data_IF_232938598016
#
_entry.id   IF_232938598016
#
_cell.length_a   1.000
_cell.length_b   1.000
_cell.length_c   1.000
_cell.angle_alpha   90.00
_cell.angle_beta   90.00
_cell.angle_gamma   90.00
#
_symmetry.space_group_name_H-M   'P 1'
#
loop_
_entity.id
_entity.type
_entity.pdbx_description
1 polymer ?
#
# COMPACT_ATOMS: atom_id res chain seq x y z
N UNK A 1 -7.74 21.24 24.41
CA UNK A 1 -7.12 22.28 24.53
C UNK A 1 -5.27 22.28 24.89
N UNK A 2 -4.06 23.42 24.30
CA UNK A 2 -3.03 22.72 24.75
C UNK A 2 -2.64 23.68 25.50
N UNK A 3 -2.01 23.15 26.82
CA UNK A 3 -0.95 23.09 27.80
C UNK A 3 -0.03 23.60 27.05
N UNK A 4 0.19 25.06 27.18
CA UNK A 4 1.54 25.66 26.29
C UNK A 4 2.56 26.18 27.39
N UNK A 5 2.73 25.33 28.80
CA UNK A 5 3.63 25.21 29.62
C UNK A 5 4.00 23.94 29.95
N UNK A 6 3.71 22.99 29.24
CA UNK A 6 4.17 21.82 28.76
C UNK A 6 5.62 21.75 28.09
N UNK A 7 6.61 21.57 28.52
CA UNK A 7 7.99 21.70 28.25
C UNK A 7 7.99 20.93 26.63
N UNK A 8 7.12 19.14 26.51
CA UNK A 8 7.08 19.11 24.94
C UNK A 8 6.70 19.32 24.33
N UNK A 9 5.73 20.07 24.49
CA UNK A 9 5.21 20.64 23.74
C UNK A 9 5.69 22.24 22.85
N UNK A 10 6.39 22.78 23.74
CA UNK A 10 6.75 23.76 23.36
C UNK A 10 8.08 23.26 22.07
N UNK A 11 8.66 22.43 22.54
CA UNK A 11 9.72 21.71 22.33
C UNK A 11 9.52 21.57 20.27
N UNK A 12 7.99 20.84 20.16
CA UNK A 12 7.45 20.68 19.16
C UNK A 12 7.48 22.06 18.52
N UNK A 13 6.89 23.21 19.02
CA UNK A 13 6.34 24.23 18.18
C UNK A 13 7.95 24.87 17.88
N UNK A 14 8.96 24.92 18.92
CA UNK A 14 9.69 25.41 18.41
C UNK A 14 11.18 24.22 17.33
N UNK A 15 10.57 23.40 17.37
CA UNK A 15 11.53 22.47 16.42
C UNK A 15 11.23 22.71 14.86
N UNK A 16 12.41 22.61 13.98
CA UNK A 16 11.79 22.76 12.49
C UNK A 16 10.76 21.55 12.11
N UNK A 17 9.86 22.01 11.09
CA UNK A 17 9.05 21.64 10.71
C UNK A 17 9.08 20.49 9.54
N UNK A 18 9.66 19.17 10.67
CA UNK A 18 9.83 18.07 10.42
C UNK A 18 8.81 17.16 10.26
N UNK A 19 8.14 16.80 9.30
CA UNK A 19 6.38 16.24 9.69
C UNK A 19 6.20 14.68 10.01
N UNK A 20 7.51 14.33 10.02
CA UNK A 20 6.99 12.66 10.49
C UNK A 20 7.71 12.77 12.26
N UNK A 21 8.55 13.67 12.58
CA UNK A 21 9.02 14.13 13.45
C UNK A 21 7.98 14.69 14.69
N UNK A 22 7.43 15.41 13.99
CA UNK A 22 6.43 16.59 14.78
C UNK A 22 5.33 15.65 14.76
N UNK A 23 4.87 14.77 13.75
CA UNK A 23 3.47 13.79 13.91
C UNK A 23 3.86 12.81 15.01
N UNK A 24 4.75 12.28 15.11
CA UNK A 24 5.26 11.30 16.12
C UNK A 24 5.61 11.82 17.64
N UNK A 25 5.52 12.93 17.54
CA UNK A 25 5.50 13.25 19.17
C UNK A 25 4.26 14.14 19.30
N UNK A 26 3.57 14.87 18.39
CA UNK A 26 2.35 14.94 18.71
C UNK A 26 1.18 13.67 18.99
N UNK A 27 1.21 12.64 18.19
CA UNK A 27 1.11 11.47 18.25
C UNK A 27 0.98 11.03 19.69
N UNK A 28 1.86 10.84 20.33
CA UNK A 28 2.61 10.40 21.91
C UNK A 28 2.10 11.18 22.80
N UNK A 29 2.19 12.70 22.43
CA UNK A 29 1.87 13.33 23.52
C UNK A 29 -0.15 13.80 23.51
N UNK A 30 -0.46 13.41 22.35
CA UNK A 30 -2.64 12.71 22.48
C UNK A 30 -2.45 11.76 23.37
N UNK A 31 -2.20 10.51 22.79
CA UNK A 31 -2.15 9.25 23.53
C UNK A 31 -2.09 9.37 25.00
N UNK A 32 -1.10 9.95 25.26
CA UNK A 32 -0.87 9.60 26.80
C UNK A 32 -1.67 10.78 27.74
N UNK A 33 -2.08 12.30 27.01
CA UNK A 33 -3.50 12.90 27.76
C UNK A 33 -5.01 12.30 27.39
N UNK A 34 -4.91 11.94 26.24
CA UNK A 34 -6.06 10.85 26.17
C UNK A 34 -6.93 10.05 27.34
N UNK A 35 -5.66 9.56 27.55
CA UNK A 35 -5.58 7.50 28.22
C UNK A 35 -5.96 8.58 29.64
N UNK A 36 -5.67 9.77 30.13
CA UNK A 36 -5.72 10.53 31.15
C UNK A 36 -7.06 11.13 31.98
N UNK A 37 -7.47 11.61 30.44
CA UNK A 37 -8.90 11.86 30.16
C UNK A 37 -9.90 10.94 30.76
N UNK A 38 -9.51 9.69 29.56
CA UNK A 38 -10.88 8.69 29.52
C UNK A 38 -10.95 7.77 30.66
N UNK A 39 -9.63 7.91 31.68
CA UNK A 39 -9.83 6.97 32.86
C UNK A 39 -10.90 8.14 33.72
N UNK A 40 -11.13 9.05 33.15
CA UNK A 40 -12.37 9.83 34.33
C UNK A 40 -13.77 9.41 33.76
N UNK A 41 -14.81 8.62 34.29
CA UNK A 41 -15.83 8.65 34.07
C UNK A 41 -16.75 9.45 33.83
N UNK A 42 -16.40 10.91 33.88
CA UNK A 42 -17.31 12.35 33.45
C UNK A 42 -16.33 12.58 31.90
N UNK A 43 -15.71 12.06 31.47
CA UNK A 43 -14.77 12.10 30.52
C UNK A 43 -14.86 11.24 29.12
N UNK A 44 -14.77 10.44 29.55
CA UNK A 44 -14.85 8.73 28.51
C UNK A 44 -16.48 8.86 27.87
N UNK A 45 -17.40 9.54 28.19
CA UNK A 45 -18.69 9.73 27.21
C UNK A 45 -19.16 10.87 26.95
N UNK A 46 -17.89 12.32 26.60
CA UNK A 46 -18.42 13.36 26.31
C UNK A 46 -17.46 13.39 25.05
N UNK A 47 -18.09 13.10 23.76
CA UNK A 47 -17.30 13.27 22.59
C UNK A 47 -17.16 14.45 22.48
N UNK A 48 -17.85 15.22 22.14
CA UNK A 48 -17.52 16.96 21.65
C UNK A 48 -16.25 17.58 22.93
N UNK A 49 -16.11 17.06 24.02
CA UNK A 49 -14.58 17.73 24.81
C UNK A 49 -13.49 16.47 24.00
N UNK A 50 -13.45 15.21 23.73
CA UNK A 50 -12.75 14.28 23.33
C UNK A 50 -12.39 15.24 21.86
N UNK A 51 -13.58 15.47 21.06
CA UNK A 51 -12.97 15.67 20.06
C UNK A 51 -12.33 17.14 20.03
N UNK A 52 -12.73 18.02 20.40
CA UNK A 52 -11.98 19.45 20.68
C UNK A 52 -10.63 19.60 21.59
N UNK A 53 -10.52 18.26 22.01
CA UNK A 53 -9.28 17.73 22.41
C UNK A 53 -8.42 17.41 21.30
N UNK A 54 -8.66 15.94 20.89
CA UNK A 54 -7.79 15.65 19.56
C UNK A 54 -7.77 17.04 18.32
N UNK A 55 -8.63 17.71 18.12
CA UNK A 55 -8.79 18.78 17.34
C UNK A 55 -7.36 19.71 17.80
N UNK A 56 -7.34 19.83 18.70
CA UNK A 56 -5.91 20.88 19.36
C UNK A 56 -5.05 20.36 19.06
N UNK A 57 -4.71 19.14 18.60
CA UNK A 57 -3.20 18.38 18.66
C UNK A 57 -3.27 18.62 17.17
N UNK A 58 -4.24 17.92 16.39
CA UNK A 58 -4.31 18.62 15.09
C UNK A 58 -4.16 19.66 14.17
N UNK A 59 -4.65 20.28 15.20
CA UNK A 59 -4.46 22.24 14.88
C UNK A 59 -3.13 22.44 14.50
N UNK A 60 -2.46 21.64 16.01
CA UNK A 60 -0.64 22.11 15.84
C UNK A 60 0.20 21.47 14.35
N UNK A 61 -0.11 20.18 14.37
CA UNK A 61 -0.10 19.38 13.17
C UNK A 61 -0.21 19.84 12.04
N UNK A 62 -1.22 20.20 11.41
CA UNK A 62 -1.57 21.39 10.59
C UNK A 62 -0.88 22.69 10.34
N UNK A 63 -0.52 23.06 11.53
CA UNK A 63 -0.01 24.68 11.52
C UNK A 63 1.61 24.14 11.10
N UNK A 64 2.36 22.82 11.43
CA UNK A 64 3.25 22.39 10.93
C UNK A 64 3.52 21.96 10.12
N UNK A 65 2.39 21.07 8.93
CA UNK A 65 2.49 21.12 7.73
C UNK A 65 2.31 22.11 7.18
N UNK A 66 1.52 23.24 7.25
CA UNK A 66 1.69 24.54 6.79
C UNK A 66 3.30 25.14 6.64
N UNK A 67 3.81 25.29 7.81
CA UNK A 67 5.40 25.29 8.14
C UNK A 67 6.53 24.85 7.06
N UNK A 68 5.90 23.60 7.04
CA UNK A 68 6.62 22.55 6.07
C UNK A 68 6.48 22.65 4.40
N UNK A 69 5.59 22.75 3.95
CA UNK A 69 5.20 23.64 2.88
C UNK A 69 5.50 24.74 2.45
N UNK A 70 5.56 25.94 3.40
CA UNK A 70 6.16 26.84 2.86
C UNK A 70 7.69 27.01 3.05
N UNK A 71 8.48 26.54 3.77
CA UNK A 71 9.86 26.39 3.69
C UNK A 71 10.76 25.45 2.58
N UNK A 72 9.94 24.67 2.31
CA UNK A 72 10.18 23.84 0.67
C UNK A 72 9.81 24.49 -0.33
N UNK A 73 11.19 24.83 -0.83
CA UNK A 73 11.56 25.50 -2.01
C UNK A 73 10.76 25.32 -3.47
N UNK A 74 10.07 24.44 -3.71
CA UNK A 74 9.30 23.86 -4.80
C UNK A 74 8.16 24.54 -4.08
N UNK A 75 7.62 24.21 -3.18
CA UNK A 75 5.98 24.71 -2.86
C UNK A 75 6.07 25.98 -2.47
N UNK A 76 6.55 26.73 -1.46
CA UNK A 76 6.78 27.61 -0.63
C UNK A 76 6.63 29.23 -2.27
N UNK A 77 7.14 29.15 -3.12
CA UNK A 77 7.10 29.71 -4.44
C UNK A 77 6.24 29.79 -5.47
N UNK A 78 5.52 27.91 -5.17
CA UNK A 78 4.20 28.03 -6.55
C UNK A 78 2.92 28.61 -6.16
N UNK A 79 3.05 28.82 -7.13
CA UNK A 79 0.88 29.68 -7.18
C UNK A 79 -0.08 28.38 -6.64
N UNK A 80 0.51 27.10 -6.47
CA UNK A 80 -0.19 26.38 -5.81
C UNK A 80 -0.95 26.82 -4.51
N UNK A 81 0.59 26.85 -3.00
CA UNK A 81 0.11 27.70 -2.46
C UNK A 81 -0.86 28.76 -2.17
N UNK A 82 -0.61 29.49 -2.83
CA UNK A 82 -1.51 30.65 -2.97
C UNK A 82 -3.20 30.30 -2.57
N UNK A 83 -3.60 29.19 -3.15
CA UNK A 83 -4.76 28.68 -3.59
C UNK A 83 -5.00 27.63 -2.53
N UNK A 84 -4.32 27.06 -1.64
CA UNK A 84 -4.44 26.39 -0.82
C UNK A 84 -4.62 26.80 0.87
N UNK A 85 -5.06 26.01 1.50
CA UNK A 85 -5.84 26.15 3.18
C UNK A 85 -5.94 25.01 3.58
N UNK A 86 -5.64 24.62 4.90
CA UNK A 86 -6.05 23.20 5.76
C UNK A 86 -7.24 23.73 6.67
N UNK A 87 -7.85 22.41 7.00
CA UNK A 87 -8.88 22.51 7.33
C UNK A 87 -8.82 21.14 8.87
N UNK A 88 -8.86 21.34 10.13
CA UNK A 88 -9.21 20.25 11.36
C UNK A 88 -10.89 20.18 11.08
N UNK A 89 -11.03 18.96 10.51
CA UNK A 89 -12.38 18.25 10.78
C UNK A 89 -12.53 17.04 11.55
N UNK A 90 -13.69 16.81 11.95
CA UNK A 90 -13.76 15.56 12.75
C UNK A 90 -14.68 14.44 12.05
N UNK A 91 -13.66 13.51 12.42
CA UNK A 91 -14.59 12.01 11.50
C UNK A 91 -14.53 10.88 12.87
N UNK A 92 -15.50 9.90 12.36
CA UNK A 92 -16.14 8.48 13.40
C UNK A 92 -14.91 8.80 14.20
N UNK A 93 -13.13 7.96 13.71
CA UNK A 93 -12.45 7.63 14.56
C UNK A 93 -11.42 8.49 14.81
N UNK A 94 -11.64 10.53 14.89
CA UNK A 94 -10.59 10.83 15.71
C UNK A 94 -10.94 12.27 14.82
N UNK A 95 -9.76 13.00 14.09
CA UNK A 95 -9.73 14.08 13.48
C UNK A 95 -8.60 13.87 12.45
N UNK A 96 -9.14 14.62 11.33
CA UNK A 96 -8.18 14.82 10.21
C UNK A 96 -8.28 16.26 9.74
N UNK A 97 -7.15 16.22 8.69
CA UNK A 97 -6.35 17.65 8.25
C UNK A 97 -7.01 17.27 6.74
N UNK A 98 -7.89 18.55 6.41
CA UNK A 98 -7.95 18.51 4.85
C UNK A 98 -7.44 19.50 4.28
N UNK A 99 -7.26 19.15 3.02
CA UNK A 99 -6.21 20.14 2.16
C UNK A 99 -7.16 20.60 1.01
N UNK A 100 -7.44 22.18 0.77
CA UNK A 100 -8.47 22.62 0.27
C UNK A 100 -7.56 23.60 -1.01
N UNK A 101 -8.43 23.43 -2.10
CA UNK A 101 -7.88 24.40 -3.37
C UNK A 101 -9.06 25.50 -3.21
N UNK A 102 -8.95 26.81 -3.38
CA UNK A 102 -9.29 27.57 -3.76
C UNK A 102 -9.58 28.00 -5.13
N UNK A 103 -10.55 27.91 -5.78
CA UNK A 103 -10.41 28.16 -7.27
C UNK A 103 -10.47 29.88 -7.30
N UNK A 104 -10.08 30.49 -8.77
CA UNK A 104 -10.80 31.68 -9.18
C UNK A 104 -12.22 32.47 -8.96
N UNK A 105 -12.90 31.59 -8.45
CA UNK A 105 -14.11 31.98 -8.87
C UNK A 105 -14.35 31.67 -7.25
N UNK A 106 -13.68 31.32 -6.16
CA UNK A 106 -13.86 31.50 -4.81
C UNK A 106 -14.53 29.91 -4.36
N UNK A 107 -14.59 29.00 -5.19
CA UNK A 107 -15.32 27.87 -4.85
C UNK A 107 -13.98 26.87 -4.35
N UNK A 108 -14.33 25.93 -3.16
CA UNK A 108 -14.05 25.18 -2.47
C UNK A 108 -13.71 23.81 -2.83
N UNK A 109 -12.63 23.32 -3.37
CA UNK A 109 -12.14 22.02 -3.88
C UNK A 109 -11.42 21.26 -2.46
N UNK A 110 -12.03 19.63 -2.34
CA UNK A 110 -11.13 18.81 -1.60
C UNK A 110 -9.92 18.27 -2.07
N UNK A 111 -9.07 18.45 -2.13
CA UNK A 111 -7.86 17.45 -2.36
C UNK A 111 -7.24 16.39 -2.14
N UNK A 112 -7.36 16.61 -0.91
CA UNK A 112 -7.45 14.99 -0.47
C UNK A 112 -7.38 15.69 1.27
N UNK A 113 -7.45 14.42 1.76
CA UNK A 113 -7.56 14.16 3.51
C UNK A 113 -6.46 13.59 4.25
N UNK A 114 -5.43 14.11 4.68
CA UNK A 114 -4.82 13.29 6.23
C UNK A 114 -5.54 12.77 6.95
N UNK A 115 -6.39 11.39 6.87
CA UNK A 115 -7.42 10.72 7.85
C UNK A 115 -6.65 10.18 9.01
N UNK A 116 -7.03 10.21 9.93
CA UNK A 116 -6.81 9.77 11.65
C UNK A 116 -5.48 10.44 11.84
N UNK A 117 -5.26 12.02 11.49
CA UNK A 117 -3.76 12.44 11.21
C UNK A 117 -2.64 11.97 12.83
N UNK A 118 -2.84 11.96 13.71
CA UNK A 118 -2.61 12.01 15.26
C UNK A 118 -2.79 10.01 15.74
N UNK A 119 -3.02 9.29 14.44
CA UNK A 119 -2.82 7.96 14.91
C UNK A 119 -2.03 6.98 13.89
N UNK A 120 -1.56 6.22 14.59
CA UNK A 120 -0.68 4.52 13.63
C UNK A 120 -1.62 4.30 12.32
N UNK A 121 -2.72 4.54 12.50
CA UNK A 121 -3.21 4.13 11.21
C UNK A 121 -3.71 5.71 10.16
N UNK A 122 -3.10 6.84 10.53
CA UNK A 122 -3.20 7.40 9.66
C UNK A 122 -2.64 7.55 8.37
N UNK A 123 -3.53 7.92 7.34
CA UNK A 123 -3.01 7.64 6.23
C UNK A 123 -3.45 9.20 4.87
N UNK A 124 -3.49 9.38 3.80
CA UNK A 124 -3.98 9.95 2.67
C UNK A 124 -5.31 9.36 2.04
N UNK A 125 -6.45 10.21 1.80
CA UNK A 125 -7.45 9.88 1.09
C UNK A 125 -7.60 10.88 0.26
N UNK A 126 -7.64 10.59 -1.11
CA UNK A 126 -8.02 11.58 -2.59
C UNK A 126 -8.97 11.64 -2.89
N UNK A 127 -9.38 13.39 -3.22
CA UNK A 127 -11.03 13.38 -3.78
C UNK A 127 -10.90 13.65 -4.68
N UNK A 128 -10.12 15.04 -5.21
CA UNK A 128 -10.44 15.77 -6.50
C UNK A 128 -8.62 15.67 -6.79
N UNK A 129 -7.90 14.77 -6.57
CA UNK A 129 -7.00 14.83 -6.93
C UNK A 129 -6.89 14.14 -8.44
N UNK A 130 -5.72 13.96 -9.31
CA UNK A 130 -5.37 13.87 -10.49
C UNK A 130 -5.86 11.89 -10.50
N UNK A 131 -6.19 11.09 -11.61
CA UNK A 131 -6.06 10.21 -11.69
C UNK A 131 -5.45 9.92 -13.40
N UNK A 132 -5.59 8.75 -13.61
CA UNK A 132 -5.00 7.99 -15.10
C UNK A 132 -5.64 8.38 -15.87
N UNK A 133 -6.87 8.50 -15.46
CA UNK A 133 -7.53 9.10 -16.71
C UNK A 133 -7.32 10.75 -17.12
N UNK A 134 -7.04 11.14 -16.20
CA UNK A 134 -7.27 12.72 -16.64
C UNK A 134 -5.59 13.43 -17.20
N UNK A 135 -4.44 12.51 -17.10
CA UNK A 135 -3.20 12.61 -17.44
C UNK A 135 -3.25 11.93 -19.47
N UNK A 136 -4.28 10.95 -19.29
CA UNK A 136 -4.30 10.34 -20.96
C UNK A 136 -5.00 11.33 -21.52
N UNK A 137 -6.05 12.10 -21.58
CA UNK A 137 -7.58 12.87 -21.38
C UNK A 137 -6.67 14.36 -21.55
N UNK A 138 -6.03 14.96 -22.38
CA UNK A 138 -5.62 16.02 -22.53
C UNK A 138 -7.42 16.68 -21.96
N UNK A 139 -7.37 16.92 -20.12
CA UNK A 139 -8.61 17.28 -19.59
C UNK A 139 -8.47 18.69 -19.63
N UNK A 140 -9.33 19.04 -20.88
CA UNK A 140 -9.46 20.69 -21.03
C UNK A 140 -10.12 21.15 -19.64
N UNK A 141 -9.71 21.72 -18.90
CA UNK A 141 -10.13 22.77 -17.42
C UNK A 141 -9.90 21.63 -16.18
N UNK A 142 -8.95 20.79 -15.69
CA UNK A 142 -8.17 20.62 -14.78
C UNK A 142 -8.23 21.64 -13.61
N UNK A 143 -8.73 21.97 -12.61
CA UNK A 143 -8.34 23.01 -11.47
C UNK A 143 -6.81 23.03 -11.27
N UNK A 144 -6.02 22.07 -11.42
CA UNK A 144 -4.57 22.24 -10.86
C UNK A 144 -4.02 22.16 -12.17
N UNK A 145 -3.60 23.06 -12.98
CA UNK A 145 -2.16 23.28 -14.01
C UNK A 145 -1.27 22.82 -13.94
N UNK A 146 -0.82 22.73 -14.81
CA UNK A 146 1.16 21.95 -15.62
C UNK A 146 2.14 22.89 -14.08
N UNK A 147 2.20 24.08 -14.22
CA UNK A 147 2.90 25.16 -13.33
C UNK A 147 2.75 24.98 -11.31
N UNK A 148 1.23 23.95 -11.87
CA UNK A 148 0.98 23.85 -10.14
C UNK A 148 1.36 22.61 -9.71
N UNK A 149 1.13 21.80 -10.65
CA UNK A 149 1.94 20.11 -10.92
C UNK A 149 3.24 19.80 -9.82
N UNK A 150 4.15 20.15 -10.25
CA UNK A 150 5.36 19.70 -9.67
C UNK A 150 5.68 20.31 -7.83
N UNK A 151 4.45 21.65 -7.62
CA UNK A 151 4.11 21.65 -6.04
C UNK A 151 3.80 20.89 -5.33
N UNK A 152 2.41 20.13 -6.36
CA UNK A 152 2.08 19.23 -5.52
C UNK A 152 2.58 18.34 -5.79
N UNK A 153 2.89 17.65 -6.64
CA UNK A 153 4.10 16.07 -6.42
C UNK A 153 5.38 16.35 -5.56
N UNK A 154 5.65 17.38 -4.89
CA UNK A 154 6.66 17.60 -3.99
C UNK A 154 5.88 17.64 -2.50
N UNK A 155 4.32 17.96 -2.43
CA UNK A 155 3.93 18.12 -1.21
C UNK A 155 3.28 16.75 -0.85
N UNK A 156 3.05 15.99 -1.70
CA UNK A 156 2.72 14.10 -1.90
C UNK A 156 4.34 13.38 -1.48
N UNK A 157 5.15 14.01 -1.75
CA UNK A 157 6.52 13.41 -1.65
C UNK A 157 7.22 13.73 -0.07
N UNK A 158 6.99 14.44 0.46
CA UNK A 158 6.84 15.00 1.89
C UNK A 158 5.97 14.31 2.76
N UNK A 159 5.09 13.99 2.55
CA UNK A 159 3.88 13.70 3.01
C UNK A 159 4.09 11.45 2.85
N UNK A 160 4.70 11.20 2.05
CA UNK A 160 4.94 9.99 1.73
C UNK A 160 6.15 9.78 2.80
N UNK A 161 6.72 10.64 3.07
CA UNK A 161 8.25 10.84 3.52
C UNK A 161 8.18 10.80 4.80
N UNK A 162 7.04 10.84 5.49
CA UNK A 162 6.23 11.30 6.63
C UNK A 162 5.15 10.21 6.87
N UNK A 163 6.00 8.74 6.31
CA UNK A 163 4.95 7.41 6.44
C UNK A 163 3.23 8.25 6.12
N UNK A 164 2.82 8.84 5.51
CA UNK A 164 1.42 9.06 5.26
C UNK A 164 1.31 9.16 3.86
N UNK A 165 0.50 7.63 3.15
CA UNK A 165 0.33 7.11 2.28
C UNK A 165 -1.27 7.21 1.75
N UNK A 166 -1.70 7.06 0.56
CA UNK A 166 -2.86 6.68 0.03
C UNK A 166 -2.91 5.09 0.48
N UNK A 167 -3.97 4.61 0.14
CA UNK A 167 -4.32 3.24 0.34
C UNK A 167 -4.22 2.10 -1.04
N UNK A 168 -4.58 3.12 -2.14
CA UNK A 168 -4.78 2.23 -3.26
C UNK A 168 -4.58 3.41 -4.36
N UNK A 169 -3.49 2.46 -5.52
CA UNK A 169 -3.05 2.88 -6.71
C UNK A 169 -4.31 4.04 -7.66
N UNK A 170 -5.54 3.58 -7.24
CA UNK A 170 -6.98 3.99 -7.96
C UNK A 170 -7.12 5.27 -7.36
N UNK A 171 -6.67 5.85 -6.56
CA UNK A 171 -6.81 7.20 -6.00
C UNK A 171 -6.19 8.33 -6.38
N UNK A 172 -5.12 8.44 -6.89
CA UNK A 172 -4.57 8.90 -7.68
C UNK A 172 -3.10 8.76 -8.27
N UNK A 173 -2.79 9.36 -9.34
CA UNK A 173 -1.50 9.67 -9.79
C UNK A 173 0.00 10.03 -9.34
N UNK A 174 -0.36 10.68 -7.97
CA UNK A 174 0.57 11.13 -7.41
C UNK A 174 1.57 10.02 -6.62
N UNK A 175 1.11 8.68 -6.57
CA UNK A 175 2.15 7.81 -5.48
C UNK A 175 2.89 7.60 -6.03
N UNK A 176 4.59 6.82 -5.47
CA UNK A 176 5.55 6.39 -6.06
C UNK A 176 4.92 5.13 -6.96
N UNK A 177 5.82 5.08 -7.59
CA UNK A 177 5.81 3.62 -8.59
C UNK A 177 6.25 2.56 -7.27
N UNK A 178 7.76 2.73 -6.91
CA UNK A 178 8.36 2.21 -5.88
C UNK A 178 7.31 1.68 -4.88
N UNK A 179 7.19 0.00 -4.90
CA UNK A 179 6.30 -0.90 -3.76
C UNK A 179 4.91 -0.23 -4.02
N UNK A 180 4.25 0.12 -5.42
CA UNK A 180 2.84 0.48 -5.46
C UNK A 180 2.42 -0.95 -5.51
N UNK A 181 1.62 -1.10 -4.90
CA UNK A 181 0.53 -2.47 -4.57
C UNK A 181 -0.65 -2.40 -4.51
N UNK A 182 -1.02 -3.78 -5.16
CA UNK A 182 -2.95 -3.62 -5.30
C UNK A 182 -3.27 -5.26 -5.55
N UNK A 183 -4.33 -5.23 -5.57
CA UNK A 183 -5.13 -6.61 -6.12
C UNK A 183 -5.60 -6.84 -7.57
N UNK A 184 -4.97 -8.07 -7.94
CA UNK A 184 -4.84 -8.72 -9.42
C UNK A 184 -6.03 -9.69 -9.31
N UNK A 185 -6.66 -9.69 -10.44
CA UNK A 185 -7.47 -10.84 -10.91
C UNK A 185 -6.42 -12.16 -11.43
N UNK A 186 -6.67 -13.02 -10.32
CA UNK A 186 -6.09 -14.78 -10.82
C UNK A 186 -6.92 -15.09 -11.45
N UNK A 187 -6.39 -16.25 -12.59
CA UNK A 187 -7.40 -17.05 -13.44
C UNK A 187 -7.51 -18.36 -11.95
N UNK A 188 -8.27 -19.12 -12.56
CA UNK A 188 -9.31 -20.38 -11.77
C UNK A 188 -8.07 -21.02 -11.40
N UNK A 189 -7.75 -21.10 -10.08
CA UNK A 189 -6.86 -22.17 -9.28
C UNK A 189 -7.04 -23.18 -9.71
N UNK A 190 -5.92 -24.01 -9.65
CA UNK A 190 -5.83 -25.76 -10.05
C UNK A 190 -6.09 -26.40 -8.91
N UNK A 191 -6.35 -27.32 -8.23
CA UNK A 191 -6.50 -28.17 -7.18
C UNK A 191 -5.14 -29.69 -7.62
N UNK A 192 -3.81 -29.77 -7.01
CA UNK A 192 -3.57 -30.40 -7.01
C UNK A 192 -3.67 -31.59 -5.76
N UNK A 193 -3.31 -32.65 -5.91
CA UNK A 193 -3.90 -33.89 -4.50
C UNK A 193 -2.87 -34.68 -4.55
N UNK A 194 -2.43 -35.02 -3.50
CA UNK A 194 -1.87 -36.21 -3.24
C UNK A 194 -1.92 -37.14 -1.62
N UNK A 195 -1.88 -38.75 -1.76
CA UNK A 195 -1.65 -39.45 -0.22
C UNK A 195 -0.87 -39.69 0.02
N UNK A 196 -0.30 -39.87 1.24
CA UNK A 196 0.74 -41.02 1.58
C UNK A 196 -0.03 -41.24 2.89
N UNK A 197 0.21 -42.91 2.78
CA UNK A 197 -0.24 -43.88 4.15
C UNK A 197 1.43 -43.34 5.30
N UNK A 198 1.38 -42.81 6.83
CA UNK A 198 2.10 -43.07 7.62
C UNK A 198 2.97 -43.96 7.83
N UNK A 199 4.13 -44.40 7.93
CA UNK A 199 4.61 -45.33 8.03
C UNK A 199 5.13 -45.74 9.63
N UNK A 200 4.73 -46.97 9.84
CA UNK A 200 5.19 -47.13 11.31
C UNK A 200 6.45 -46.71 12.27
N UNK A 201 7.46 -46.77 10.84
CA UNK A 201 9.02 -46.54 11.50
C UNK A 201 8.77 -44.65 11.94
N UNK A 202 8.51 -44.57 13.07
CA UNK A 202 8.67 -42.87 13.70
C UNK A 202 9.63 -42.10 13.19
N UNK A 203 11.06 -42.92 12.87
CA UNK A 203 11.83 -41.94 12.77
C UNK A 203 12.34 -41.52 11.28
N UNK A 204 11.12 -42.38 10.16
CA UNK A 204 11.30 -41.72 8.84
C UNK A 204 10.54 -40.14 8.77
N UNK A 205 10.77 -39.11 8.68
CA UNK A 205 10.23 -38.53 8.44
C UNK A 205 9.19 -38.51 7.14
N UNK A 206 8.01 -38.01 7.24
CA UNK A 206 6.60 -37.96 6.27
C UNK A 206 6.93 -37.17 5.51
N UNK A 207 7.04 -37.22 4.26
CA UNK A 207 7.23 -36.59 3.02
C UNK A 207 6.19 -36.63 2.01
N UNK A 208 5.09 -36.08 1.80
CA UNK A 208 3.94 -35.99 0.95
C UNK A 208 4.44 -35.04 -0.44
N UNK A 209 4.78 -35.30 -1.48
CA UNK A 209 5.04 -34.95 -2.95
C UNK A 209 4.12 -34.33 -3.64
N UNK A 210 3.79 -33.28 -4.24
CA UNK A 210 2.67 -33.44 -5.45
C UNK A 210 3.53 -32.52 -6.80
N UNK A 211 3.04 -32.93 -7.79
CA UNK A 211 3.72 -31.99 -9.20
C UNK A 211 2.64 -31.17 -9.42
N UNK A 212 3.49 -29.77 -9.04
CA UNK A 212 2.47 -28.84 -9.62
C UNK A 212 2.90 -27.81 -11.38
N UNK A 213 3.64 -28.52 -11.59
CA UNK A 213 4.43 -27.66 -12.75
C UNK A 213 5.01 -26.71 -12.26
N UNK A 214 4.55 -25.25 -13.49
CA UNK A 214 5.02 -24.00 -13.05
C UNK A 214 3.95 -23.42 -13.00
N UNK A 215 2.75 -23.81 -11.79
CA UNK A 215 1.81 -23.22 -11.12
C UNK A 215 2.76 -22.65 -9.76
N UNK A 216 2.21 -21.83 -8.98
CA UNK A 216 2.69 -21.38 -7.57
C UNK A 216 1.21 -21.46 -7.07
N UNK A 217 1.63 -21.35 -5.70
CA UNK A 217 0.95 -22.49 -4.60
C UNK A 217 0.54 -21.09 -3.97
N UNK A 218 -0.87 -21.05 -4.00
CA UNK A 218 -1.94 -20.19 -3.68
C UNK A 218 -2.55 -20.22 -1.94
N UNK A 219 -2.83 -22.06 -1.89
CA UNK A 219 -3.16 -22.27 -0.44
C UNK A 219 -2.75 -23.87 -0.41
N UNK A 220 -2.64 -24.39 0.64
CA UNK A 220 -2.64 -26.16 0.60
C UNK A 220 -3.58 -26.25 2.21
N UNK A 221 -3.33 -27.52 2.57
CA UNK A 221 -3.57 -28.25 3.58
C UNK A 221 -3.07 -29.76 3.20
N UNK A 222 -3.36 -30.29 4.33
CA UNK A 222 -3.20 -31.94 4.78
C UNK A 222 -3.48 -31.98 6.21
N UNK A 223 -4.92 -33.21 5.62
CA UNK A 223 -5.42 -33.15 6.59
C UNK A 223 -5.73 -34.88 6.58
N UNK A 224 -5.91 -35.51 7.68
CA UNK A 224 -6.12 -37.01 8.15
C UNK A 224 -6.94 -37.62 7.74
N UNK A 225 -7.49 -39.57 7.74
CA UNK A 225 -7.82 -39.94 7.09
C UNK A 225 -9.27 -40.16 7.98
N UNK A 226 -9.30 -39.06 9.16
CA UNK A 226 -10.31 -38.53 9.58
C UNK A 226 -11.28 -37.13 9.45
N UNK A 227 -10.64 -36.14 8.54
CA UNK A 227 -10.47 -34.78 8.50
C UNK A 227 -9.81 -33.81 8.82
N UNK A 228 -9.28 -34.40 10.20
CA UNK A 228 -8.27 -33.71 10.69
C UNK A 228 -7.68 -32.51 10.35
N UNK A 229 -7.34 -31.13 10.66
CA UNK A 229 -6.31 -30.52 9.70
C UNK A 229 -5.03 -30.91 10.36
N UNK A 230 -3.97 -31.39 9.49
CA UNK A 230 -2.40 -31.23 10.15
C UNK A 230 -1.51 -30.56 9.56
N UNK A 231 -1.83 -29.39 8.85
CA UNK A 231 -1.26 -28.60 7.91
C UNK A 231 0.27 -28.01 8.32
N UNK A 232 -0.26 -27.87 9.73
CA UNK A 232 0.68 -26.64 10.76
C UNK A 232 1.92 -27.86 10.79
N UNK A 233 1.87 -29.07 11.06
CA UNK A 233 3.05 -30.32 11.63
C UNK A 233 4.18 -30.26 11.36
N UNK A 234 3.89 -29.72 9.67
CA UNK A 234 4.87 -29.69 8.68
C UNK A 234 5.76 -28.46 8.16
N UNK A 235 6.18 -28.98 7.54
CA UNK A 235 6.90 -27.63 6.75
C UNK A 235 6.84 -27.31 4.98
N UNK A 236 6.07 -26.81 4.84
CA UNK A 236 6.21 -26.61 2.87
C UNK A 236 7.71 -26.58 2.03
N UNK A 237 7.82 -26.71 0.98
CA UNK A 237 9.12 -26.50 0.51
C UNK A 237 8.17 -26.65 -1.01
N UNK A 238 8.58 -25.51 -2.06
CA UNK A 238 8.41 -25.93 -3.77
C UNK A 238 10.08 -25.83 -4.13
N UNK A 239 9.81 -27.17 -4.54
CA UNK A 239 11.30 -27.18 -5.93
C UNK A 239 11.11 -26.45 -7.06
N UNK A 240 12.54 -25.86 -7.49
CA UNK A 240 12.60 -25.41 -8.88
C UNK A 240 11.98 -26.22 -10.35
N UNK A 241 12.10 -27.57 -10.00
CA UNK A 241 11.06 -28.22 -11.05
C UNK A 241 9.48 -28.04 -10.85
N UNK A 242 9.02 -27.34 -9.66
CA UNK A 242 7.32 -27.58 -9.73
C UNK A 242 6.93 -28.93 -9.23
N UNK A 243 7.83 -29.16 -8.17
CA UNK A 243 7.20 -30.15 -7.32
C UNK A 243 6.66 -29.55 -5.58
N UNK A 244 5.54 -29.45 -5.36
CA UNK A 244 5.97 -28.94 -3.86
C UNK A 244 5.26 -29.98 -3.23
N UNK A 245 5.92 -30.08 -1.72
CA UNK A 245 6.64 -30.81 -0.88
C UNK A 245 6.46 -30.58 0.78
N UNK A 246 5.39 -31.37 1.75
CA UNK A 246 4.94 -30.83 3.06
C UNK A 246 5.77 -32.15 3.68
N UNK A 247 6.31 -31.73 4.70
CA UNK A 247 7.27 -32.50 5.41
C UNK A 247 7.58 -32.50 7.15
N UNK A 248 6.93 -33.61 7.54
CA UNK A 248 6.57 -32.91 9.24
C UNK A 248 7.88 -34.59 9.47
N UNK A 249 8.99 -33.98 10.99
CA UNK A 249 9.48 -34.75 11.47
C UNK A 249 8.87 -35.29 12.63
N UNK A 250 8.77 -36.72 12.57
CA UNK A 250 8.21 -37.73 14.22
C UNK A 250 6.77 -37.27 14.35
N UNK A 251 5.68 -38.06 13.50
CA UNK A 251 4.05 -38.13 13.70
C UNK A 251 3.86 -39.10 14.66
N UNK A 252 4.21 -39.42 15.39
CA UNK A 252 3.82 -40.58 16.37
C UNK A 252 2.06 -41.24 16.70
N UNK A 253 1.47 -40.01 16.66
CA UNK A 253 0.11 -40.01 17.03
C UNK A 253 -0.84 -40.14 15.82
N UNK A 254 -0.13 -40.13 14.15
CA UNK A 254 -0.59 -40.37 13.19
C UNK A 254 -0.10 -41.38 12.36
N UNK A 255 0.84 -42.14 13.11
CA UNK A 255 1.47 -43.69 12.42
C UNK A 255 0.07 -44.65 12.11
N UNK A 256 0.18 -45.13 11.03
CA UNK A 256 -0.84 -45.75 9.95
C UNK A 256 -1.64 -45.04 9.23
N UNK A 257 -2.04 -43.90 9.55
CA UNK A 257 -2.99 -42.67 9.36
C UNK A 257 -2.69 -42.51 7.75
N UNK A 258 -3.93 -42.22 6.96
CA UNK A 258 -3.59 -41.91 5.36
C UNK A 258 -3.71 -40.50 5.22
N UNK A 259 -2.79 -39.56 5.09
CA UNK A 259 -2.61 -38.53 4.89
C UNK A 259 -3.18 -37.78 3.25
N UNK A 260 -3.62 -36.60 3.37
CA UNK A 260 -4.01 -36.34 1.97
C UNK A 260 -3.55 -35.04 1.67
N UNK A 261 -2.33 -34.65 1.80
CA UNK A 261 -2.34 -33.37 0.89
C UNK A 261 -2.93 -32.77 -0.13
N UNK A 262 -3.42 -31.31 -0.45
CA UNK A 262 -4.24 -30.38 -1.26
C UNK A 262 -3.47 -29.44 -1.56
N UNK A 263 -3.08 -29.01 -2.67
CA UNK A 263 -2.25 -27.73 -2.90
C UNK A 263 -3.63 -27.22 -4.14
N UNK A 264 -4.19 -26.28 -3.42
CA UNK A 264 -4.52 -25.12 -4.48
C UNK A 264 -3.17 -23.96 -5.28
N UNK A 265 -3.13 -24.19 -6.89
CA UNK A 265 -2.01 -23.57 -7.18
C UNK A 265 -2.87 -22.92 -8.49
N UNK A 266 -1.58 -21.58 -8.98
CA UNK A 266 -2.43 -20.91 -9.66
C UNK A 266 -1.04 -20.25 -10.78
N UNK A 267 -1.50 -19.67 -12.31
CA UNK A 267 -0.90 -20.06 -13.53
C UNK A 267 -0.26 -18.44 -13.53
N UNK A 268 0.44 -18.32 -12.51
CA UNK A 268 0.96 -16.85 -12.76
C UNK A 268 1.52 -16.15 -14.11
N UNK A 269 1.95 -16.92 -15.05
CA UNK A 269 2.60 -17.25 -16.05
C UNK A 269 0.86 -16.63 -17.33
N UNK A 270 0.11 -16.69 -17.00
CA UNK A 270 -1.05 -16.38 -17.20
C UNK A 270 -2.06 -15.20 -17.20
N UNK A 271 -1.05 -14.40 -15.84
CA UNK A 271 -2.29 -13.09 -15.45
C UNK A 271 -2.48 -12.39 -16.71
N UNK A 272 -3.92 -11.84 -17.09
CA UNK A 272 -4.01 -11.22 -18.00
C UNK A 272 -3.38 -9.45 -17.98
N UNK A 273 -2.95 -9.06 -16.56
CA UNK A 273 -2.30 -7.87 -16.43
C UNK A 273 -0.87 -7.68 -16.88
N UNK A 274 -0.22 -9.23 -16.92
CA UNK A 274 1.06 -9.36 -17.53
C UNK A 274 1.36 -9.84 -18.83
N UNK A 275 0.27 -10.61 -19.49
CA UNK A 275 -0.20 -10.75 -20.56
C UNK A 275 -0.34 -9.68 -21.18
N UNK A 276 -1.12 -8.65 -20.94
CA UNK A 276 -1.31 -7.17 -21.47
C UNK A 276 -0.06 -6.14 -21.45
N UNK A 277 0.71 -6.37 -20.21
CA UNK A 277 2.16 -6.09 -20.21
C UNK A 277 3.20 -6.25 -21.11
N UNK A 278 2.91 -7.54 -21.49
CA UNK A 278 4.12 -7.93 -22.43
C UNK A 278 4.38 -7.45 -23.81
N UNK A 279 2.29 -7.44 -24.12
CA UNK A 279 2.05 -7.22 -25.26
C UNK A 279 2.60 -5.47 -25.61
N UNK A 280 1.78 -4.94 -24.64
CA UNK A 280 1.91 -3.42 -24.79
C UNK A 280 3.56 -2.76 -24.70
N UNK A 281 3.96 -3.67 -23.69
CA UNK A 281 5.61 -3.30 -24.07
C UNK A 281 6.88 -3.82 -25.00
N UNK A 282 6.47 -5.13 -25.83
CA UNK A 282 6.87 -5.60 -26.60
C UNK A 282 6.50 -4.38 -27.88
N UNK A 283 5.26 -3.91 -28.34
CA UNK A 283 4.70 -2.97 -29.08
C UNK A 283 5.67 -1.68 -28.96
N UNK A 284 6.00 -1.21 -27.62
CA UNK A 284 7.33 -0.09 -27.52
C UNK A 284 8.45 -0.45 -27.35
N UNK A 285 8.77 -1.77 -28.04
CA UNK A 285 10.49 -2.02 -28.32
C UNK A 285 11.23 -2.14 -26.38
N UNK A 286 10.01 -2.70 -25.26
CA UNK A 286 10.78 -2.88 -24.27
C UNK A 286 10.66 -4.29 -23.96
N UNK A 287 12.37 -4.88 -23.56
CA UNK A 287 12.62 -6.15 -23.06
C UNK A 287 11.56 -6.25 -21.62
N UNK A 288 11.07 -7.62 -21.51
CA UNK A 288 10.28 -7.97 -20.69
C UNK A 288 11.51 -9.42 -20.22
N UNK A 289 11.80 -9.50 -19.21
CA UNK A 289 12.34 -10.59 -18.94
C UNK A 289 12.12 -11.52 -17.17
N UNK A 290 11.97 -12.22 -17.01
CA UNK A 290 11.71 -13.29 -16.36
C UNK A 290 12.54 -13.31 -15.10
N UNK A 291 12.71 -12.75 -14.09
CA UNK A 291 13.54 -13.01 -13.01
C UNK A 291 14.06 -14.47 -12.17
N UNK A 292 14.87 -13.96 -11.17
CA UNK A 292 15.55 -15.43 -10.38
C UNK A 292 14.42 -16.21 -9.94
N UNK A 293 13.19 -15.45 -9.31
CA UNK A 293 12.31 -16.22 -9.09
C UNK A 293 10.95 -16.19 -9.29
N UNK A 294 10.03 -17.00 -9.55
CA UNK A 294 8.72 -17.85 -10.23
C UNK A 294 7.92 -16.31 -9.66
N UNK A 295 6.99 -15.57 -10.21
CA UNK A 295 6.21 -14.47 -10.04
C UNK A 295 7.45 -13.13 -10.11
N UNK A 296 8.57 -13.11 -10.53
CA UNK A 296 9.51 -11.62 -10.38
C UNK A 296 9.29 -11.58 -12.01
N UNK A 297 9.23 -10.13 -12.41
CA UNK A 297 9.49 -10.04 -13.61
C UNK A 297 10.14 -8.81 -14.04
N UNK A 298 10.87 -8.14 -14.27
CA UNK A 298 11.46 -6.34 -15.35
C UNK A 298 11.44 -6.10 -16.33
N UNK A 299 11.23 -5.31 -16.63
CA UNK A 299 11.01 -4.79 -17.79
C UNK A 299 12.24 -3.47 -18.29
N UNK A 300 13.16 -3.55 -19.22
CA UNK A 300 14.41 -2.68 -19.82
C UNK A 300 13.71 -1.54 -19.90
N UNK A 301 13.85 -0.74 -19.21
CA UNK A 301 13.14 0.70 -19.87
C UNK A 301 14.30 1.33 -20.44
N UNK A 302 13.87 2.33 -21.90
CA UNK A 302 15.21 3.06 -22.59
C UNK A 302 16.43 3.93 -21.89
N UNK A 303 15.96 4.38 -20.41
CA UNK A 303 16.79 4.82 -19.89
C UNK A 303 18.07 4.38 -18.89
N UNK A 304 17.75 2.71 -19.38
CA UNK A 304 18.52 1.77 -18.31
C UNK A 304 17.97 1.36 -17.39
N UNK A 305 16.91 1.96 -16.78
CA UNK A 305 16.03 1.74 -15.27
C UNK A 305 15.53 0.55 -15.79
N UNK A 306 15.39 -0.58 -14.45
CA UNK A 306 14.45 -1.43 -14.69
C UNK A 306 12.99 -0.95 -13.56
N UNK A 307 11.72 -1.42 -14.73
CA UNK A 307 10.49 -1.59 -13.76
C UNK A 307 10.43 -2.72 -13.46
N UNK A 308 10.50 -3.33 -12.15
CA UNK A 308 10.32 -4.65 -11.44
C UNK A 308 9.09 -4.88 -10.89
N UNK A 309 8.61 -5.99 -11.12
CA UNK A 309 7.22 -6.61 -10.92
C UNK A 309 7.09 -7.58 -10.26
N UNK A 310 6.74 -7.77 -9.17
CA UNK A 310 6.31 -8.74 -8.04
C UNK A 310 5.10 -9.40 -7.80
N UNK A 311 4.65 -11.03 -8.14
CA UNK A 311 3.72 -11.11 -8.00
C UNK A 311 3.32 -12.30 -6.74
N UNK A 312 2.11 -11.97 -5.68
CA UNK A 312 2.61 -12.67 -4.84
C UNK A 312 0.65 -13.78 -4.98
N UNK A 313 0.65 -14.86 -5.14
CA UNK A 313 -0.38 -15.73 -5.65
C UNK A 313 -1.17 -16.21 -3.94
N UNK A 314 -0.65 -15.81 -2.83
CA UNK A 314 -1.20 -16.19 -1.65
C UNK A 314 -1.97 -14.83 -1.40
N UNK A 315 -2.01 -13.79 -1.60
CA UNK A 315 -2.24 -12.42 -1.45
C UNK A 315 -3.55 -11.84 -2.78
N UNK A 316 -3.55 -12.16 -3.68
CA UNK A 316 -3.62 -12.37 -5.03
C UNK A 316 -3.16 -10.85 -5.45
N UNK A 317 -1.79 -10.75 -5.45
CA UNK A 317 -1.45 -9.14 -5.32
C UNK A 317 -0.50 -9.08 -6.34
N UNK A 318 -0.27 -7.31 -6.98
CA UNK A 318 1.19 -7.33 -7.77
C UNK A 318 1.58 -5.95 -6.80
N UNK A 319 3.10 -6.10 -6.97
CA UNK A 319 3.88 -5.24 -6.16
C UNK A 319 4.71 -4.68 -7.38
N UNK A 320 4.61 -3.23 -7.68
CA UNK A 320 6.20 -3.08 -8.74
C UNK A 320 7.34 -2.30 -7.59
N UNK A 321 8.45 -2.29 -8.52
CA UNK A 321 9.76 -1.88 -8.00
C UNK A 321 10.10 -0.79 -8.48
N UNK A 322 10.66 0.59 -8.49
CA UNK A 322 11.44 1.19 -9.18
C UNK A 322 12.82 1.54 -8.59
N UNK A 323 14.01 2.15 -9.38
CA UNK A 323 14.77 2.03 -8.39
C UNK A 323 15.49 3.64 -8.17
N UNK A 324 14.56 4.35 -8.67
CA UNK A 324 14.25 5.57 -7.97
C UNK A 324 12.47 5.58 -6.78
N UNK A 325 12.96 5.09 -5.27
CA UNK A 325 11.84 5.36 -4.50
C UNK A 325 10.58 6.37 -4.60
N UNK A 326 11.46 7.57 -5.25
CA UNK A 326 10.57 9.45 -5.14
C UNK A 326 9.78 9.09 -6.24
N UNK A 327 10.04 8.42 -7.83
CA UNK A 327 9.35 8.74 -9.02
C UNK A 327 7.78 8.32 -8.53
N UNK A 328 7.22 9.02 -9.11
CA UNK A 328 5.73 9.02 -8.91
C UNK A 328 4.79 8.95 -10.25
N UNK A 329 3.93 7.68 -10.30
CA UNK A 329 3.22 7.56 -11.54
C UNK A 329 3.18 8.07 -12.29
N UNK A 330 2.89 9.68 -11.93
CA UNK A 330 2.33 10.62 -12.84
C UNK A 330 3.40 10.76 -13.68
N UNK A 331 4.80 10.87 -13.08
CA UNK A 331 6.15 10.97 -13.83
C UNK A 331 7.08 10.30 -14.55
N UNK A 332 6.66 8.73 -14.06
CA UNK A 332 7.14 7.48 -14.83
C UNK A 332 5.83 7.56 -16.01
N UNK A 333 4.65 7.93 -16.09
CA UNK A 333 3.63 7.62 -17.19
C UNK A 333 3.73 8.96 -18.41
N UNK A 334 4.26 10.07 -18.10
CA UNK A 334 4.89 10.84 -18.84
C UNK A 334 5.73 10.77 -19.66
N UNK A 335 7.03 10.19 -19.08
CA UNK A 335 8.20 9.57 -19.37
C UNK A 335 7.89 8.48 -20.51
N UNK A 336 7.13 7.51 -19.99
CA UNK A 336 6.51 6.23 -20.49
C UNK A 336 5.12 5.75 -20.60
N UNK A 337 4.43 6.35 -22.01
CA UNK A 337 3.05 6.44 -21.67
C UNK A 337 2.57 4.97 -21.84
N UNK A 338 3.45 4.20 -22.44
CA UNK A 338 2.82 2.32 -21.95
C UNK A 338 2.37 2.09 -20.82
N UNK A 339 3.06 2.87 -19.96
CA UNK A 339 3.02 2.41 -18.31
C UNK A 339 1.99 2.77 -17.66
N UNK A 340 1.35 3.92 -18.29
CA UNK A 340 0.05 4.70 -18.05
C UNK A 340 -1.21 4.12 -18.45
N UNK A 341 -0.86 3.60 -19.31
CA UNK A 341 -2.02 2.66 -20.24
C UNK A 341 -2.08 1.56 -19.66
N UNK A 342 -1.30 0.54 -19.34
CA UNK A 342 -0.84 -0.63 -19.05
C UNK A 342 -1.91 -0.74 -17.56
N UNK A 343 -1.31 0.47 -16.64
CA UNK A 343 -1.36 0.23 -15.06
C UNK A 343 -3.27 0.67 -15.63
N UNK A 344 -3.56 1.61 -15.93
CA UNK A 344 -5.14 2.15 -16.12
C UNK A 344 -5.84 0.61 -16.53
N UNK A 345 -5.54 0.01 -17.41
CA UNK A 345 -6.13 -1.24 -18.06
C UNK A 345 -6.44 -2.24 -16.58
N UNK A 346 -5.32 -2.45 -16.15
CA UNK A 346 -4.80 -3.33 -14.72
C UNK A 346 -5.46 -2.97 -14.11
N UNK A 347 -5.65 -1.47 -13.39
CA UNK A 347 -6.82 -0.98 -12.01
C UNK A 347 -7.87 -0.64 -12.36
N UNK A 348 -8.67 -1.13 -13.59
CA UNK A 348 -9.94 -1.33 -13.85
C UNK A 348 -10.19 -2.97 -13.42
N UNK A 349 -9.68 -3.68 -13.69
CA UNK A 349 -9.88 -5.05 -12.86
C UNK A 349 -8.89 -5.35 -12.13
N UNK A 350 -8.58 -4.52 -11.35
CA UNK A 350 -7.84 -4.90 -9.86
C UNK A 350 -9.10 -4.86 -8.70
N UNK A 351 -8.80 -6.09 -7.92
CA UNK A 351 -9.47 -6.34 -6.53
C UNK A 351 -9.11 -5.02 -5.57
N UNK A 352 -10.09 -5.07 -4.52
CA UNK A 352 -9.47 -4.43 -3.36
C UNK A 352 -8.87 -5.22 -2.84
N UNK A 353 -7.78 -4.61 -2.19
CA UNK A 353 -6.98 -5.75 -1.20
C UNK A 353 -7.47 -5.68 0.58
#
# INVERSE_FOLDING_TARGET
>A
MLNFKQPQLRDVIEAPADIEQVRTDLARLYQQKRQLYTDKAHWVHNDDALFEFGASYTRLFMDKLWEAFNDDELIGDSALLDHLWLQVVQQEHGTAVNVNYADESGDNHLLFSIDQALHMQAHLTAHELPVLADINNEAQGYMINEKMFPALLQMIKLLYVADLHFLSPKETVLQPVNNLHFGVKFPDAKIFTATLKVSNNVATPVKINVEIGHYDVRSFNVVDETGNDVTTIGKPHVSAGGTFSWEAQHLPELTNQTLTLTVEAVAIDTLPCLDNLFVIASGNNILMRTGAQVGSFQLELPNEQELGITVDSQDETLTLHYPDADTQIYELSKTYPFFGKWLEETLKTAVNV
#
